data_IF_261947876925
#
_entry.id   IF_261947876925
#
_cell.length_a   1.000
_cell.length_b   1.000
_cell.length_c   1.000
_cell.angle_alpha   90.00
_cell.angle_beta   90.00
_cell.angle_gamma   90.00
#
_symmetry.space_group_name_H-M   'P 1'
#
loop_
_entity.id
_entity.type
_entity.pdbx_description
1 polymer ?
#
# COMPACT_ATOMS: atom_id res chain seq x y z
N UNK A 1 -7.58 8.51 5.15
CA UNK A 1 -7.15 7.50 6.49
C UNK A 1 -9.35 6.78 6.58
N UNK A 2 -8.89 5.76 6.24
CA UNK A 2 -10.33 4.96 6.12
C UNK A 2 -11.02 4.89 7.17
N UNK A 3 -11.87 5.95 7.85
CA UNK A 3 -12.60 5.32 9.32
C UNK A 3 -12.75 4.28 9.92
N UNK A 4 -12.70 3.16 9.11
CA UNK A 4 -13.12 1.58 9.63
C UNK A 4 -11.68 1.00 10.15
N UNK A 5 -10.58 1.67 10.08
CA UNK A 5 -9.35 1.11 10.20
C UNK A 5 -9.35 1.04 11.84
N UNK A 6 -10.28 2.24 12.33
CA UNK A 6 -10.04 2.41 14.18
C UNK A 6 -10.43 1.48 15.29
N UNK A 7 -11.91 1.55 14.72
CA UNK A 7 -12.66 0.81 15.63
C UNK A 7 -12.80 -0.40 16.36
N UNK A 8 -11.92 -1.53 15.10
CA UNK A 8 -11.85 -2.80 15.74
C UNK A 8 -10.80 -3.87 14.96
N UNK A 9 -10.01 -2.81 14.12
CA UNK A 9 -8.96 -3.32 13.63
C UNK A 9 -7.76 -3.49 14.78
N UNK A 10 -7.35 -3.11 15.67
CA UNK A 10 -6.53 -3.09 16.65
C UNK A 10 -6.66 -4.75 17.41
N UNK A 11 -7.43 -4.87 17.27
CA UNK A 11 -7.95 -6.57 17.97
C UNK A 11 -7.42 -7.70 17.13
N UNK A 12 -7.26 -7.29 15.45
CA UNK A 12 -6.99 -8.11 14.93
C UNK A 12 -5.72 -8.16 13.81
N UNK A 13 -5.17 -7.20 14.51
CA UNK A 13 -3.73 -6.06 13.71
C UNK A 13 -2.83 -7.79 13.57
N UNK A 14 -2.55 -8.03 12.34
CA UNK A 14 -1.78 -9.48 12.35
C UNK A 14 -2.31 -10.92 11.84
N UNK A 15 -3.74 -10.75 12.10
CA UNK A 15 -4.39 -11.90 11.28
C UNK A 15 -5.22 -11.79 10.50
N UNK A 16 -4.96 -12.35 8.74
CA UNK A 16 -5.51 -12.41 7.74
C UNK A 16 -7.08 -12.51 7.51
N UNK A 17 -7.93 -11.31 7.21
CA UNK A 17 -9.12 -11.71 7.47
C UNK A 17 -10.06 -13.12 7.18
N UNK A 18 -9.23 -13.97 6.39
CA UNK A 18 -9.80 -15.31 5.61
C UNK A 18 -9.25 -16.27 7.02
N UNK A 19 -8.42 -16.03 8.39
CA UNK A 19 -8.79 -16.62 9.03
C UNK A 19 -9.94 -16.13 10.47
N UNK A 20 -10.42 -15.86 10.59
CA UNK A 20 -11.53 -14.70 11.55
C UNK A 20 -12.52 -15.56 11.19
N UNK A 21 -13.58 -15.62 12.58
CA UNK A 21 -14.33 -16.40 12.68
C UNK A 21 -15.61 -15.77 12.06
N UNK A 22 -16.91 -16.30 11.66
CA UNK A 22 -17.80 -15.55 11.40
C UNK A 22 -18.31 -13.75 12.16
N UNK A 23 -17.96 -14.47 13.57
CA UNK A 23 -19.00 -13.05 14.08
C UNK A 23 -17.55 -12.11 14.70
N UNK A 24 -16.38 -12.62 14.41
CA UNK A 24 -15.54 -11.73 14.59
C UNK A 24 -15.53 -10.62 13.47
N UNK A 25 -15.77 -11.48 11.68
CA UNK A 25 -15.85 -10.55 10.57
C UNK A 25 -17.05 -9.84 11.01
N UNK A 26 -18.29 -10.03 11.60
CA UNK A 26 -19.75 -9.65 11.64
C UNK A 26 -19.24 -8.06 12.44
N UNK A 27 -18.54 -8.48 13.95
CA UNK A 27 -17.97 -7.00 14.74
C UNK A 27 -17.29 -6.17 14.03
N UNK A 28 -16.29 -6.68 13.38
CA UNK A 28 -15.41 -5.58 12.75
C UNK A 28 -16.25 -4.94 11.79
N UNK A 29 -17.28 -5.32 11.10
CA UNK A 29 -17.84 -4.78 10.18
C UNK A 29 -18.84 -3.91 10.48
N UNK A 30 -19.43 -4.54 11.66
CA UNK A 30 -20.50 -3.51 12.04
C UNK A 30 -19.74 -2.63 12.86
N UNK A 31 -18.94 -2.54 13.45
CA UNK A 31 -18.17 -1.58 14.48
C UNK A 31 -17.32 -0.42 13.22
N UNK A 32 -16.81 -0.89 12.05
CA UNK A 32 -16.84 -0.05 11.03
C UNK A 32 -18.13 1.01 10.33
N UNK A 33 -19.56 0.60 10.40
CA UNK A 33 -20.33 0.91 9.78
C UNK A 33 -20.99 1.84 10.79
N UNK A 34 -21.09 1.34 12.02
CA UNK A 34 -21.24 2.67 13.36
C UNK A 34 -20.58 3.48 13.38
N UNK A 35 -19.05 3.42 13.07
CA UNK A 35 -18.43 4.87 13.60
C UNK A 35 -18.67 5.71 11.96
N UNK A 36 -18.78 4.93 10.60
CA UNK A 36 -19.26 5.59 9.78
C UNK A 36 -20.65 6.36 9.66
N UNK A 37 -21.37 6.14 10.62
CA UNK A 37 -22.88 7.14 10.77
C UNK A 37 -22.81 7.62 11.74
N UNK A 38 -21.88 7.84 12.68
CA UNK A 38 -21.73 8.92 13.88
C UNK A 38 -21.62 9.80 13.34
N UNK A 39 -21.68 11.38 14.03
CA UNK A 39 -21.08 12.69 13.59
C UNK A 39 -20.26 12.73 13.44
N UNK A 40 -19.84 13.99 12.68
CA UNK A 40 -18.39 14.26 12.83
C UNK A 40 -17.53 14.58 14.28
N UNK A 41 -18.09 15.42 14.53
CA UNK A 41 -18.10 15.73 16.24
C UNK A 41 -17.58 14.84 16.83
N UNK A 42 -18.15 13.64 17.11
CA UNK A 42 -18.26 12.49 18.01
C UNK A 42 -17.22 11.31 17.51
N UNK A 43 -17.45 11.58 16.06
CA UNK A 43 -15.65 10.91 15.34
C UNK A 43 -14.65 11.42 16.08
N UNK A 44 -14.52 12.52 15.93
CA UNK A 44 -12.97 13.93 16.02
C UNK A 44 -13.06 13.08 17.88
N UNK A 45 -13.83 13.49 18.60
CA UNK A 45 -13.88 12.92 19.78
C UNK A 45 -13.22 11.80 20.52
N UNK A 46 -13.98 10.99 19.50
CA UNK A 46 -13.29 9.31 20.14
C UNK A 46 -11.74 8.86 19.24
N UNK A 47 -11.37 9.65 18.09
CA UNK A 47 -10.24 9.65 18.05
C UNK A 47 -9.02 10.84 18.69
N UNK A 48 -9.32 11.63 18.99
CA UNK A 48 -7.83 12.19 19.92
C UNK A 48 -8.30 11.59 21.21
N UNK A 49 -9.30 10.86 21.63
CA UNK A 49 -9.34 9.90 22.69
C UNK A 49 -7.94 8.68 22.62
N UNK A 50 -8.27 8.21 21.14
CA UNK A 50 -7.35 6.93 20.81
C UNK A 50 -5.89 7.05 21.22
N UNK A 51 -5.29 6.69 22.39
CA UNK A 51 -3.87 6.52 22.63
C UNK A 51 -3.00 6.26 21.21
N UNK A 52 -2.11 7.28 20.74
CA UNK A 52 -0.88 6.69 19.81
C UNK A 52 0.20 6.20 20.87
N UNK A 53 0.93 5.39 20.04
CA UNK A 53 2.33 5.11 20.67
C UNK A 53 3.25 5.28 19.82
N UNK A 54 2.65 6.31 18.62
CA UNK A 54 3.90 7.58 17.99
C UNK A 54 4.05 9.05 18.81
N UNK A 55 4.90 9.91 18.66
CA UNK A 55 4.98 11.00 19.17
C UNK A 55 5.55 11.65 18.00
N UNK A 56 5.11 12.89 18.10
CA UNK A 56 5.25 13.98 16.67
C UNK A 56 6.45 14.77 17.25
N UNK A 57 8.09 14.01 16.23
CA UNK A 57 9.01 15.07 16.19
C UNK A 57 9.18 16.57 15.64
N UNK A 58 8.23 16.76 14.70
CA UNK A 58 7.84 17.90 13.90
C UNK A 58 6.91 17.96 12.97
N UNK A 59 6.38 19.04 12.68
CA UNK A 59 5.56 19.58 11.96
C UNK A 59 6.00 20.35 11.29
N UNK A 60 5.85 20.61 9.53
CA UNK A 60 6.54 21.22 8.76
C UNK A 60 5.29 21.83 7.69
N UNK A 61 5.31 22.77 7.48
CA UNK A 61 3.97 23.21 6.53
C UNK A 61 4.62 24.59 5.64
N UNK A 62 4.23 24.79 4.44
CA UNK A 62 4.47 25.30 3.42
C UNK A 62 4.48 24.82 2.22
N UNK A 63 5.38 25.82 1.13
CA UNK A 63 5.46 24.92 -0.31
C UNK A 63 5.95 23.36 0.11
N UNK A 64 5.57 22.98 -1.49
CA UNK A 64 5.30 21.26 -1.12
C UNK A 64 6.80 20.93 -1.47
N UNK A 65 7.74 21.37 -2.04
CA UNK A 65 9.27 20.90 -2.08
C UNK A 65 10.09 21.10 -0.87
N UNK A 66 10.16 22.54 -0.19
CA UNK A 66 11.05 23.07 0.56
C UNK A 66 10.64 21.87 2.18
N UNK A 67 9.11 21.69 2.26
CA UNK A 67 8.82 20.91 3.21
C UNK A 67 8.66 19.73 3.34
N UNK A 68 8.89 19.13 2.08
CA UNK A 68 9.02 17.40 1.42
C UNK A 68 10.54 17.12 1.77
N UNK A 69 11.16 18.52 1.72
CA UNK A 69 13.11 18.04 1.68
C UNK A 69 13.33 17.85 3.28
N UNK A 70 12.36 18.96 3.85
CA UNK A 70 12.80 18.89 5.25
C UNK A 70 12.09 17.69 5.85
N UNK A 71 11.40 17.04 5.75
CA UNK A 71 10.59 15.87 6.23
C UNK A 71 11.42 14.42 5.83
N UNK A 72 12.10 14.34 4.57
CA UNK A 72 12.96 13.68 4.52
C UNK A 72 14.48 13.62 5.20
N UNK A 73 14.90 14.89 5.13
CA UNK A 73 16.28 15.06 6.15
C UNK A 73 15.79 14.89 7.51
N UNK A 74 14.80 15.03 8.03
CA UNK A 74 14.18 14.55 9.34
C UNK A 74 14.43 13.11 9.39
N UNK A 75 13.54 12.63 8.56
CA UNK A 75 13.70 10.59 8.64
C UNK A 75 14.90 10.55 8.22
N UNK A 76 15.71 10.95 7.02
CA UNK A 76 17.08 9.85 7.51
C UNK A 76 18.07 10.39 8.12
N UNK A 77 17.61 11.22 9.34
CA UNK A 77 18.86 11.36 10.66
C UNK A 77 18.01 10.21 11.42
N UNK A 78 16.88 9.88 11.11
CA UNK A 78 16.69 9.15 11.98
C UNK A 78 16.10 7.72 11.94
N UNK A 79 16.36 7.17 10.68
CA UNK A 79 16.24 5.97 10.42
C UNK A 79 17.28 5.18 9.27
N UNK A 80 18.07 6.45 8.50
CA UNK A 80 19.29 6.16 7.55
C UNK A 80 20.23 5.46 8.29
N UNK A 81 20.45 3.91 7.93
CA UNK A 81 21.77 3.44 8.39
C UNK A 81 22.63 3.22 6.86
N UNK A 82 24.31 3.79 7.65
CA UNK A 82 25.04 4.16 6.10
C UNK A 82 25.37 2.48 5.78
N UNK A 83 25.34 2.03 4.87
CA UNK A 83 25.86 1.51 4.29
C UNK A 83 26.99 1.50 2.85
N UNK A 84 28.16 0.34 3.13
CA UNK A 84 29.07 1.07 2.06
C UNK A 84 28.85 0.20 0.80
N UNK A 85 29.17 0.91 0.02
CA UNK A 85 28.59 1.25 -1.67
C UNK A 85 27.28 -0.21 -1.91
N UNK A 86 27.37 -0.85 -3.19
CA UNK A 86 26.44 -1.41 -3.42
C UNK A 86 26.26 -3.39 -3.70
N UNK A 87 25.23 -4.02 -3.40
CA UNK A 87 25.38 -5.15 -3.86
C UNK A 87 24.77 -6.07 -5.11
N UNK A 88 25.48 -7.22 -5.41
CA UNK A 88 25.26 -7.63 -6.36
C UNK A 88 23.41 -8.41 -6.35
N UNK A 89 23.28 -8.20 -5.30
CA UNK A 89 22.01 -9.53 -4.90
C UNK A 89 21.29 -8.91 -3.85
N UNK A 90 20.09 -8.57 -3.22
CA UNK A 90 19.16 -7.74 -2.18
C UNK A 90 18.61 -8.90 -2.17
N UNK A 91 18.66 -9.06 -0.31
CA UNK A 91 17.66 -10.20 -0.05
C UNK A 91 16.60 -9.60 0.58
N UNK A 92 15.35 -9.38 0.79
CA UNK A 92 14.29 -9.03 1.22
C UNK A 92 13.16 -9.46 1.17
N UNK A 93 12.55 -9.49 3.18
CA UNK A 93 11.11 -10.12 3.32
C UNK A 93 10.26 -8.98 2.97
N UNK A 94 9.16 -9.26 2.53
CA UNK A 94 8.01 -8.88 2.00
C UNK A 94 6.84 -8.88 3.20
N UNK A 95 5.96 -7.71 3.81
CA UNK A 95 4.64 -8.44 4.64
C UNK A 95 3.92 -9.10 4.39
N UNK A 96 3.64 -10.13 4.70
CA UNK A 96 2.40 -11.07 4.41
C UNK A 96 1.26 -10.40 4.50
N UNK A 97 1.45 -9.41 5.37
CA UNK A 97 0.13 -8.45 5.51
C UNK A 97 -0.29 -7.41 4.99
N UNK A 98 -1.24 -6.63 4.08
CA UNK A 98 -1.46 -5.78 3.33
C UNK A 98 -1.05 -4.05 4.45
N UNK A 99 -0.27 -3.20 4.35
CA UNK A 99 -0.53 -2.14 4.99
C UNK A 99 -1.27 -1.21 4.32
N UNK A 100 -2.19 -1.47 3.19
CA UNK A 100 -3.55 -1.05 2.36
C UNK A 100 -4.55 -1.22 3.52
N UNK A 101 -4.63 -2.82 3.26
CA UNK A 101 -5.69 -3.20 4.26
C UNK A 101 -5.02 -4.25 5.32
N UNK A 102 -5.11 -3.77 6.61
CA UNK A 102 -4.22 -4.52 7.44
C UNK A 102 -4.85 -6.03 7.84
N UNK A 103 -6.29 -6.20 7.20
CA UNK A 103 -6.89 -7.72 7.16
C UNK A 103 -6.27 -8.33 6.06
N UNK A 104 -5.94 -7.85 5.22
CA UNK A 104 -6.09 -8.84 3.90
C UNK A 104 -4.44 -9.21 3.70
N UNK A 105 -4.36 -10.47 3.01
CA UNK A 105 -3.13 -10.83 2.35
C UNK A 105 -2.69 -10.02 0.93
N UNK A 106 -1.26 -9.66 0.73
CA UNK A 106 -0.51 -9.03 0.07
C UNK A 106 -0.77 -9.70 -1.47
N UNK A 107 -1.70 -9.09 -2.43
CA UNK A 107 -1.54 -9.78 -3.65
C UNK A 107 -0.35 -9.47 -4.48
N UNK A 108 -0.26 -10.17 -5.27
CA UNK A 108 1.44 -9.74 -6.64
C UNK A 108 1.18 -8.32 -6.75
N UNK A 109 -0.01 -7.41 -7.18
CA UNK A 109 0.41 -6.34 -7.47
C UNK A 109 0.93 -5.38 -6.21
N UNK A 110 0.41 -5.61 -5.00
CA UNK A 110 0.93 -4.93 -3.47
C UNK A 110 2.44 -5.40 -2.97
N UNK A 111 2.65 -6.38 -3.11
CA UNK A 111 3.75 -7.67 -3.39
C UNK A 111 5.14 -6.32 -4.51
N UNK A 112 4.03 -6.83 -5.68
CA UNK A 112 5.67 -5.41 -6.56
C UNK A 112 5.62 -4.23 -5.80
N UNK A 113 4.67 -3.57 -5.63
CA UNK A 113 5.17 -2.11 -4.87
C UNK A 113 5.78 -2.11 -3.75
N UNK A 114 5.51 -3.07 -2.62
CA UNK A 114 6.11 -3.33 -1.45
C UNK A 114 7.47 -3.34 -2.41
N UNK A 115 8.35 -4.02 -2.56
CA UNK A 115 9.74 -4.54 -3.06
C UNK A 115 10.16 -3.33 -4.31
N UNK A 116 9.45 -3.41 -5.11
CA UNK A 116 9.89 -2.42 -6.35
C UNK A 116 9.89 -0.98 -6.55
N UNK A 117 8.93 -0.50 -5.80
CA UNK A 117 8.32 1.05 -5.09
C UNK A 117 8.65 0.96 -4.10
N UNK A 118 8.22 0.73 -2.64
CA UNK A 118 8.41 1.34 -1.61
C UNK A 118 9.95 1.34 -0.76
N UNK A 119 10.37 0.10 -1.13
CA UNK A 119 11.40 -0.63 -0.81
C UNK A 119 12.54 0.00 -1.27
N UNK A 120 12.60 -0.26 -2.52
CA UNK A 120 13.93 0.32 -3.84
C UNK A 120 13.83 1.59 -3.33
N UNK A 121 12.48 2.42 -4.04
CA UNK A 121 12.46 4.39 -3.68
C UNK A 121 12.68 4.76 -2.41
N UNK A 122 13.02 4.27 -1.20
CA UNK A 122 13.16 4.51 0.24
C UNK A 122 15.07 5.16 0.30
N UNK A 123 15.69 4.92 -1.13
CA UNK A 123 17.26 5.14 -1.34
C UNK A 123 17.43 6.93 -1.72
N UNK A 124 16.41 7.22 -1.96
CA UNK A 124 16.59 8.88 -2.50
C UNK A 124 17.68 8.62 -4.26
N UNK A 125 17.22 7.67 -4.48
CA UNK A 125 17.66 7.34 -5.92
C UNK A 125 19.14 6.65 -5.91
N UNK A 126 19.55 6.20 -4.66
CA UNK A 126 20.82 5.56 -4.60
C UNK A 126 20.65 4.26 -4.27
N UNK A 127 19.96 3.27 -5.15
CA UNK A 127 19.39 1.83 -4.58
C UNK A 127 20.85 0.86 -3.38
N UNK A 128 20.64 0.18 -2.81
CA UNK A 128 21.30 -0.89 -2.22
C UNK A 128 21.97 -1.91 -3.43
N UNK A 129 20.74 -2.43 -4.54
CA UNK A 129 21.24 -3.52 -5.50
C UNK A 129 22.28 -2.69 -6.72
N UNK A 130 23.08 -3.06 -7.03
CA UNK A 130 23.78 -2.27 -8.25
C UNK A 130 22.82 -2.87 -9.55
N UNK A 131 22.88 -1.49 -10.28
CA UNK A 131 22.37 -1.44 -11.56
C UNK A 131 22.45 -2.98 -12.86
N UNK A 132 21.42 -3.67 -12.80
CA UNK A 132 20.91 -4.83 -13.39
C UNK A 132 21.56 -6.07 -12.24
N UNK A 133 21.18 -6.10 -11.19
CA UNK A 133 22.00 -6.83 -10.15
C UNK A 133 20.39 -7.91 -9.78
N UNK A 134 20.34 -8.60 -8.47
CA UNK A 134 18.95 -9.52 -8.23
C UNK A 134 18.29 -9.22 -6.98
N UNK A 135 17.06 -9.09 -7.03
CA UNK A 135 16.35 -9.30 -5.66
C UNK A 135 15.75 -10.38 -5.25
N UNK A 136 15.97 -10.85 -4.29
CA UNK A 136 15.37 -12.48 -3.83
C UNK A 136 14.26 -11.48 -2.63
N UNK A 137 13.11 -12.18 -3.03
CA UNK A 137 11.45 -11.34 -1.85
C UNK A 137 11.68 -12.79 -1.31
N UNK A 138 11.44 -12.66 0.03
CA UNK A 138 10.66 -13.84 0.53
C UNK A 138 9.49 -13.34 0.50
N UNK A 139 8.09 -13.87 0.09
CA UNK A 139 7.00 -13.94 0.31
C UNK A 139 6.53 -15.33 -0.02
N UNK A 140 5.00 -15.69 0.04
CA UNK A 140 4.35 -16.98 -0.70
C UNK A 140 3.79 -16.46 -1.83
N UNK A 141 3.54 -15.49 -2.47
CA UNK A 141 2.73 -14.86 -3.79
C UNK A 141 1.67 -15.13 -3.92
N UNK A 142 0.78 -15.87 -3.10
CA UNK A 142 -0.32 -16.22 -3.56
C UNK A 142 -1.05 -14.87 -4.67
N UNK A 143 -1.65 -15.60 -5.25
CA UNK A 143 -2.58 -15.36 -6.25
C UNK A 143 -3.88 -14.70 -5.16
N UNK A 144 -4.40 -14.19 -4.48
CA UNK A 144 -5.30 -14.03 -3.39
C UNK A 144 -5.54 -12.46 -3.61
N UNK A 145 -6.64 -11.97 -4.38
CA UNK A 145 -6.74 -10.18 -4.23
C UNK A 145 -8.48 -10.47 -3.07
N UNK A 146 -8.31 -9.35 -2.39
CA UNK A 146 -9.62 -8.81 -1.46
C UNK A 146 -10.78 -8.20 -2.09
N UNK A 147 -11.21 -8.95 -3.12
CA UNK A 147 -12.75 -8.05 -3.58
C UNK A 147 -13.17 -6.87 -3.56
N UNK A 148 -13.42 -6.78 -2.07
CA UNK A 148 -14.32 -5.87 -1.38
C UNK A 148 -13.41 -4.47 -1.49
N UNK A 149 -12.42 -4.60 -0.75
CA UNK A 149 -11.16 -3.20 -0.76
C UNK A 149 -10.47 -3.05 -1.96
N UNK A 150 -10.52 -3.69 -3.01
CA UNK A 150 -9.50 -4.17 -3.95
C UNK A 150 -9.95 -4.49 -5.40
N UNK A 151 -11.21 -3.98 -5.75
CA UNK A 151 -12.04 -4.66 -6.38
C UNK A 151 -11.30 -4.54 -8.41
N UNK A 152 -10.97 -3.56 -8.36
CA UNK A 152 -10.21 -3.06 -9.88
C UNK A 152 -8.83 -4.15 -10.12
N UNK A 153 -8.15 -4.38 -8.71
CA UNK A 153 -6.86 -5.13 -8.89
C UNK A 153 -7.20 -6.42 -9.88
N UNK A 154 -8.48 -7.33 -9.53
CA UNK A 154 -8.67 -8.32 -10.09
C UNK A 154 -8.58 -8.52 -11.73
N UNK A 155 -8.86 -7.44 -12.18
CA UNK A 155 -9.11 -6.96 -13.99
C UNK A 155 -7.71 -6.68 -14.11
N UNK A 156 -6.93 -5.90 -13.17
CA UNK A 156 -5.61 -5.19 -13.78
C UNK A 156 -4.84 -6.12 -14.05
N UNK A 157 -4.82 -7.24 -13.22
CA UNK A 157 -3.77 -8.07 -12.96
C UNK A 157 -3.88 -9.20 -14.29
N UNK A 158 -5.34 -9.36 -14.83
CA UNK A 158 -5.73 -10.52 -15.69
C UNK A 158 -5.44 -9.81 -16.76
N UNK A 159 -6.25 -8.48 -17.09
CA UNK A 159 -6.60 -7.81 -18.18
C UNK A 159 -5.21 -6.88 -18.73
N UNK A 160 -5.01 -6.63 -17.98
CA UNK A 160 -4.35 -5.36 -18.20
C UNK A 160 -2.91 -5.74 -18.23
N UNK A 161 -2.37 -6.36 -17.60
CA UNK A 161 -1.02 -6.82 -17.45
C UNK A 161 -0.98 -7.95 -18.72
N UNK A 162 -1.98 -8.26 -19.02
CA UNK A 162 -1.15 -9.48 -20.48
C UNK A 162 -1.45 -8.38 -21.53
N UNK A 163 -2.24 -7.32 -21.34
CA UNK A 163 -1.74 -6.59 -22.58
C UNK A 163 -0.31 -5.81 -22.53
N UNK A 164 0.21 -5.74 -21.72
CA UNK A 164 1.84 -5.00 -21.11
C UNK A 164 1.91 -4.81 -20.28
N UNK A 165 3.43 -4.32 -19.75
CA UNK A 165 3.47 -4.01 -18.15
C UNK A 165 4.56 -2.90 -18.23
N UNK A 166 4.90 -2.01 -19.25
CA UNK A 166 5.36 -0.67 -19.61
C UNK A 166 4.22 0.58 -19.27
N UNK A 167 4.53 0.88 -18.17
CA UNK A 167 3.49 2.43 -17.64
C UNK A 167 2.58 2.55 -18.58
N UNK A 168 3.57 3.44 -19.56
CA UNK A 168 3.20 4.21 -21.03
C UNK A 168 2.19 3.51 -21.79
N UNK A 169 2.40 1.70 -22.12
CA UNK A 169 1.14 0.92 -22.89
C UNK A 169 -0.02 0.69 -22.03
N UNK A 170 0.19 0.84 -20.92
CA UNK A 170 -1.05 0.42 -20.35
C UNK A 170 -1.77 1.57 -19.36
N UNK A 171 -1.33 3.23 -19.77
CA UNK A 171 -1.85 3.89 -18.79
C UNK A 171 -3.39 4.55 -19.71
N UNK A 172 -3.49 4.33 -21.23
CA UNK A 172 -4.50 4.50 -21.68
C UNK A 172 -5.75 4.39 -21.02
N UNK A 173 -5.72 2.92 -20.34
CA UNK A 173 -6.88 1.92 -19.80
C UNK A 173 -7.04 3.43 -18.59
N UNK A 174 -6.61 4.07 -18.03
CA UNK A 174 -6.85 4.63 -16.76
C UNK A 174 -8.28 5.09 -16.65
N UNK A 175 -8.74 5.98 -17.90
CA UNK A 175 -9.92 6.68 -17.87
C UNK A 175 -11.33 5.66 -17.73
N UNK A 176 -11.07 4.62 -18.41
CA UNK A 176 -11.99 3.24 -18.22
C UNK A 176 -11.76 2.46 -16.97
N UNK A 177 -10.77 2.60 -16.17
CA UNK A 177 -11.26 1.94 -14.85
C UNK A 177 -11.51 3.12 -13.95
N UNK A 178 -11.22 4.40 -14.28
CA UNK A 178 -11.70 5.75 -13.21
C UNK A 178 -12.98 6.14 -13.67
N UNK A 179 -13.77 6.13 -15.26
CA UNK A 179 -15.07 6.02 -14.82
C UNK A 179 -16.59 5.24 -14.88
N UNK A 180 -15.41 3.73 -14.24
CA UNK A 180 -15.92 2.88 -14.50
C UNK A 180 -17.29 2.80 -12.84
N UNK A 181 -18.56 2.77 -13.36
CA UNK A 181 -19.64 3.28 -12.29
C UNK A 181 -19.58 1.92 -10.90
N UNK A 182 -18.98 0.87 -11.24
CA UNK A 182 -19.51 0.40 -9.93
C UNK A 182 -18.32 0.61 -9.21
N UNK A 183 -16.60 0.66 -9.71
CA UNK A 183 -15.46 0.68 -8.97
C UNK A 183 -15.99 2.69 -8.42
N UNK A 184 -16.84 3.47 -8.77
CA UNK A 184 -17.20 4.37 -8.50
C UNK A 184 -18.25 4.11 -7.33
N UNK A 185 -18.69 2.93 -7.58
CA UNK A 185 -19.70 3.18 -6.27
C UNK A 185 -19.32 2.45 -4.98
N UNK A 186 -18.24 1.48 -5.35
CA UNK A 186 -17.82 0.54 -4.57
C UNK A 186 -16.38 1.66 -3.29
N UNK A 187 -15.93 2.74 -4.17
CA UNK A 187 -15.06 3.75 -3.62
C UNK A 187 -16.08 4.61 -2.63
N UNK A 188 -17.22 5.19 -2.98
CA UNK A 188 -18.05 6.20 -2.25
C UNK A 188 -18.99 5.36 -1.65
N UNK A 189 -19.15 4.19 -1.42
CA UNK A 189 -20.08 3.63 -0.41
C UNK A 189 -19.47 1.98 0.41
N UNK A 190 -18.92 1.25 -0.60
CA UNK A 190 -18.22 0.49 0.28
C UNK A 190 -16.84 0.18 0.51
N UNK A 191 -16.06 1.95 0.99
CA UNK A 191 -15.23 1.35 1.51
C UNK A 191 -13.76 0.72 0.57
N UNK A 192 -13.63 0.82 -0.81
CA UNK A 192 -13.09 -0.16 -1.50
C UNK A 192 -11.80 1.58 -2.21
N UNK A 193 -10.41 0.86 -2.59
CA UNK A 193 -9.87 1.64 -2.71
C UNK A 193 -10.23 2.26 -4.73
N UNK A 194 -10.21 3.23 -5.17
CA UNK A 194 -11.04 3.72 -6.18
C UNK A 194 -9.93 3.05 -7.45
N UNK A 195 -11.11 2.83 -8.91
CA UNK A 195 -10.80 1.99 -10.06
C UNK A 195 -9.23 2.11 -10.33
N UNK A 196 -8.52 3.07 -10.32
CA UNK A 196 -7.76 3.58 -10.58
C UNK A 196 -6.33 3.28 -9.95
N UNK A 197 -6.79 2.72 -8.75
CA UNK A 197 -5.33 2.39 -7.39
C UNK A 197 -4.52 1.66 -8.15
N UNK A 198 -4.45 0.39 -8.82
CA UNK A 198 -3.72 -0.59 -9.30
C UNK A 198 -2.55 0.20 -10.22
N UNK A 199 -2.86 1.00 -10.99
CA UNK A 199 -1.84 0.99 -12.17
C UNK A 199 -1.21 2.21 -11.31
N UNK A 200 -1.16 3.19 -10.47
CA UNK A 200 -0.54 3.67 -9.47
C UNK A 200 0.31 2.88 -8.62
N UNK A 201 -0.25 2.06 -8.23
CA UNK A 201 0.65 0.88 -7.21
C UNK A 201 1.67 0.56 -8.14
N UNK A 202 1.36 -0.25 -9.58
CA UNK A 202 2.42 -0.40 -10.26
C UNK A 202 3.44 0.34 -11.14
N UNK A 203 2.80 1.83 -11.39
CA UNK A 203 3.66 2.65 -11.92
C UNK A 203 4.60 3.06 -11.02
N UNK A 204 4.44 2.83 -9.18
CA UNK A 204 5.68 3.22 -8.33
C UNK A 204 6.49 2.18 -8.01
N UNK A 205 6.19 1.09 -9.02
CA UNK A 205 7.36 0.52 -9.24
C UNK A 205 8.41 0.22 -10.38
N UNK A 206 7.98 1.06 -11.18
CA UNK A 206 8.97 1.41 -12.49
C UNK A 206 10.26 1.52 -12.22
N UNK A 207 11.08 2.16 -11.51
CA UNK A 207 12.04 2.48 -11.70
C UNK A 207 12.73 0.68 -11.08
N UNK A 208 12.27 0.45 -10.16
CA UNK A 208 13.11 -0.24 -9.64
C UNK A 208 12.77 -1.44 -10.27
N UNK A 209 11.68 -2.06 -11.02
CA UNK A 209 11.56 -2.86 -12.80
C UNK A 209 12.80 -2.31 -13.71
N UNK A 210 13.23 -1.04 -13.81
CA UNK A 210 14.11 -0.45 -15.18
C UNK A 210 15.53 -0.59 -14.58
N UNK A 211 15.56 -0.90 -12.87
CA UNK A 211 16.85 -1.01 -12.42
C UNK A 211 17.54 -2.24 -12.26
N UNK A 212 16.42 -3.41 -11.55
CA UNK A 212 16.92 -4.62 -11.66
C UNK A 212 17.00 -5.61 -12.61
N UNK A 213 17.94 -6.42 -12.64
CA UNK A 213 17.96 -7.74 -13.34
C UNK A 213 17.03 -8.68 -13.38
N UNK A 214 17.14 -9.17 -12.40
CA UNK A 214 16.37 -10.42 -12.03
C UNK A 214 15.14 -9.60 -10.64
N UNK A 215 14.16 -10.38 -10.56
CA UNK A 215 13.36 -10.76 -9.06
C UNK A 215 13.05 -11.87 -8.88
N UNK A 216 13.40 -12.64 -8.08
CA UNK A 216 13.20 -14.10 -7.54
C UNK A 216 11.72 -13.73 -6.35
N UNK A 217 10.88 -14.78 -6.47
CA UNK A 217 9.87 -14.47 -5.29
C UNK A 217 9.27 -16.12 -4.87
#
# INVERSE_FOLDING_TARGET
LNNRMYGGQLAYLGRPEPTWTELERAKFYASGALLERMPESARRAFFEKVPSHYELTAIHAGATEPTHDKILDACFKQYAVPVKGQCDVLVSGVPFISPYNVNSILNPLLIQVMALGYLFNMYRNNPLVKKGGVMILFHPCHEAFNRTHHPSYVEFYHRILSIGTNSYDIHQYEKEFAENPDYIHMYRHCNAYHGVHPFYMWYWGDAGRAWVGQVIV
#
